data_IF_015070802666
#
_entry.id   IF_015070802666
#
_cell.length_a   1.000
_cell.length_b   1.000
_cell.length_c   1.000
_cell.angle_alpha   90.00
_cell.angle_beta   90.00
_cell.angle_gamma   90.00
#
_symmetry.space_group_name_H-M   'P 1'
#
loop_
_entity.id
_entity.type
_entity.pdbx_description
1 polymer ?
#
# COMPACT_ATOMS: atom_id res chain seq x y z
N UNK A 1 -14.99 10.76 -42.68
CA UNK A 1 -14.92 12.13 -43.12
C UNK A 1 -13.79 11.69 -42.54
N UNK A 2 -12.18 11.50 -43.28
CA UNK A 2 -10.93 11.67 -42.45
C UNK A 2 -10.28 12.80 -42.81
N UNK A 3 -10.51 13.47 -41.81
CA UNK A 3 -9.54 15.25 -41.89
C UNK A 3 -8.19 14.76 -41.78
N UNK A 4 -7.63 14.91 -43.46
CA UNK A 4 -5.49 14.88 -43.31
C UNK A 4 -5.51 16.16 -42.74
N UNK A 5 -4.91 16.15 -41.29
CA UNK A 5 -4.33 16.89 -40.65
C UNK A 5 -3.05 17.12 -41.35
N UNK A 6 -2.80 18.50 -41.92
CA UNK A 6 -1.36 18.85 -42.51
C UNK A 6 -0.76 18.43 -41.36
N UNK A 7 0.94 17.40 -42.56
CA UNK A 7 2.08 17.55 -41.90
C UNK A 7 2.81 18.75 -41.32
N UNK A 8 2.56 19.80 -42.09
CA UNK A 8 3.13 21.00 -41.46
C UNK A 8 2.37 21.68 -40.61
N UNK A 9 1.26 21.72 -40.15
CA UNK A 9 0.71 21.84 -38.92
C UNK A 9 0.70 21.34 -37.47
N UNK A 10 1.32 20.12 -37.60
CA UNK A 10 1.33 19.13 -37.16
C UNK A 10 2.96 19.40 -36.50
N UNK A 11 3.41 19.49 -36.98
CA UNK A 11 5.38 20.08 -36.92
C UNK A 11 5.25 21.52 -36.53
N UNK A 12 4.56 22.20 -36.28
CA UNK A 12 4.86 23.50 -35.70
C UNK A 12 3.80 23.39 -34.40
N UNK A 13 2.74 22.49 -34.25
CA UNK A 13 2.54 22.54 -33.08
C UNK A 13 3.26 21.39 -32.21
N UNK A 14 3.94 20.63 -32.35
CA UNK A 14 5.14 20.35 -31.94
C UNK A 14 6.28 20.74 -31.61
N UNK A 15 6.47 21.68 -32.27
CA UNK A 15 7.84 22.81 -32.22
C UNK A 15 7.23 23.52 -31.14
N UNK A 16 5.95 24.76 -31.15
CA UNK A 16 5.55 24.90 -29.89
C UNK A 16 5.39 24.02 -29.07
N UNK A 17 4.87 23.02 -28.90
CA UNK A 17 4.80 22.23 -27.49
C UNK A 17 6.45 22.05 -26.70
N UNK A 18 7.46 22.32 -27.43
CA UNK A 18 9.25 21.92 -27.29
C UNK A 18 9.21 23.14 -26.88
N UNK A 19 9.47 24.39 -27.89
CA UNK A 19 9.42 25.41 -26.80
C UNK A 19 8.69 26.21 -25.44
N UNK A 20 7.78 25.57 -25.41
CA UNK A 20 6.93 26.15 -24.28
C UNK A 20 7.11 24.92 -22.99
N UNK A 21 7.60 23.84 -23.62
CA UNK A 21 8.58 22.93 -22.36
C UNK A 21 9.35 23.83 -22.00
N UNK A 22 10.55 23.35 -22.48
CA UNK A 22 11.98 23.70 -21.90
C UNK A 22 12.46 25.23 -21.61
N UNK A 23 11.47 25.70 -21.81
CA UNK A 23 12.06 27.57 -21.15
C UNK A 23 10.88 27.75 -20.42
N UNK A 24 9.99 26.45 -19.63
CA UNK A 24 9.35 26.99 -18.52
C UNK A 24 10.58 26.80 -16.96
N UNK A 25 10.70 28.29 -16.46
CA UNK A 25 10.75 27.53 -15.36
C UNK A 25 10.51 27.17 -13.74
N UNK A 26 8.85 27.13 -14.28
CA UNK A 26 7.80 26.53 -13.36
C UNK A 26 8.08 25.04 -12.98
N UNK A 27 8.09 24.56 -14.42
CA UNK A 27 8.39 22.98 -14.49
C UNK A 27 9.69 22.41 -14.09
N UNK A 28 10.88 23.35 -14.13
CA UNK A 28 11.81 22.95 -13.76
C UNK A 28 11.85 23.13 -12.15
N UNK A 29 11.11 23.64 -11.37
CA UNK A 29 11.06 23.93 -9.61
C UNK A 29 9.26 22.91 -9.31
N UNK A 30 9.12 22.37 -10.54
CA UNK A 30 7.72 21.42 -10.04
C UNK A 30 7.68 20.17 -8.80
N UNK A 31 7.79 20.68 -7.94
CA UNK A 31 7.82 19.37 -6.73
C UNK A 31 6.75 18.30 -6.62
N UNK A 32 6.85 17.20 -7.10
CA UNK A 32 5.74 16.15 -6.55
C UNK A 32 5.35 16.04 -5.84
N UNK A 33 3.64 15.49 -5.60
CA UNK A 33 3.19 15.69 -4.64
C UNK A 33 3.58 14.89 -3.81
N UNK A 34 4.10 15.04 -2.48
CA UNK A 34 4.83 13.70 -1.38
C UNK A 34 3.52 13.93 -0.67
N UNK A 35 3.57 12.28 0.24
CA UNK A 35 2.56 11.46 0.91
C UNK A 35 2.63 12.46 1.70
N UNK A 36 0.94 13.68 2.81
CA UNK A 36 0.87 14.03 3.89
C UNK A 36 0.70 12.72 4.69
N UNK A 37 -0.90 11.80 3.70
CA UNK A 37 -1.29 10.99 5.18
C UNK A 37 -1.46 10.34 4.29
N UNK A 38 -1.74 8.64 5.57
CA UNK A 38 -2.05 7.92 5.15
C UNK A 38 -3.29 7.26 6.16
N UNK A 39 -4.49 6.46 5.57
CA UNK A 39 -5.46 5.97 5.83
C UNK A 39 -5.63 4.81 5.95
N UNK A 40 -6.08 3.80 7.02
CA UNK A 40 -5.71 2.56 7.67
C UNK A 40 -6.97 2.17 7.83
N UNK A 41 -7.67 1.28 6.92
CA UNK A 41 -9.19 0.94 7.23
C UNK A 41 -9.06 -1.00 7.78
N UNK A 42 -9.97 -1.02 8.68
CA UNK A 42 -10.06 -2.26 8.70
C UNK A 42 -9.12 -3.04 9.81
N UNK A 43 -8.26 -2.41 10.52
CA UNK A 43 -7.61 -2.74 11.25
C UNK A 43 -8.14 -3.12 12.67
N UNK A 44 -8.89 -3.61 13.69
CA UNK A 44 -9.15 -4.14 14.96
C UNK A 44 -8.34 -3.83 15.93
N UNK A 45 -7.19 -3.99 16.11
CA UNK A 45 -6.52 -3.92 16.97
C UNK A 45 -5.22 -2.91 16.40
N UNK A 46 -5.33 -1.60 17.43
CA UNK A 46 -4.32 -0.66 17.37
C UNK A 46 -3.13 -1.01 17.32
N UNK A 47 -2.40 -1.41 16.12
CA UNK A 47 -1.20 -1.87 16.05
C UNK A 47 -0.77 -0.88 15.84
N UNK A 48 0.33 -0.25 17.05
CA UNK A 48 1.16 1.30 16.62
C UNK A 48 2.59 0.99 16.12
N UNK A 49 3.07 -0.26 16.38
CA UNK A 49 4.21 -1.09 15.37
C UNK A 49 3.65 -1.18 13.99
N UNK A 50 2.53 -1.12 13.83
CA UNK A 50 2.59 -1.21 12.30
C UNK A 50 1.90 -0.35 11.46
N UNK A 51 1.78 0.57 12.15
CA UNK A 51 1.12 2.42 11.71
C UNK A 51 2.53 3.21 11.62
N UNK A 52 3.52 2.78 12.51
CA UNK A 52 5.11 3.22 12.55
C UNK A 52 5.71 2.77 11.26
N UNK A 53 5.74 1.59 11.25
CA UNK A 53 6.20 1.11 10.06
C UNK A 53 6.16 1.29 8.71
N UNK A 54 4.51 2.01 8.53
CA UNK A 54 3.82 2.77 7.38
C UNK A 54 4.73 4.28 7.25
N UNK A 55 4.84 4.54 8.14
CA UNK A 55 5.15 6.35 8.44
C UNK A 55 6.49 6.72 7.56
N UNK A 56 7.34 5.59 7.43
CA UNK A 56 8.25 5.75 6.26
C UNK A 56 7.74 6.17 4.94
N UNK A 57 6.52 6.28 4.70
CA UNK A 57 5.92 6.21 3.46
C UNK A 57 5.37 7.50 3.39
N UNK A 58 5.48 7.90 4.14
CA UNK A 58 5.60 9.58 4.14
C UNK A 58 6.30 10.38 3.83
N UNK A 59 5.94 11.55 2.96
CA UNK A 59 7.44 12.50 2.46
C UNK A 59 8.03 11.75 1.22
N UNK A 60 7.10 10.21 0.61
CA UNK A 60 7.67 9.99 -0.39
C UNK A 60 6.44 10.33 -1.51
N UNK A 61 7.56 10.71 -2.46
CA UNK A 61 6.46 10.84 -3.96
C UNK A 61 5.24 10.23 -4.36
N UNK A 62 4.44 10.30 -4.11
CA UNK A 62 3.29 9.16 -4.40
C UNK A 62 2.83 8.64 -5.84
N UNK A 63 3.55 9.31 -6.81
CA UNK A 63 3.89 8.53 -8.21
C UNK A 63 4.88 7.57 -8.61
N UNK A 64 6.44 7.82 -7.28
CA UNK A 64 7.23 6.77 -7.25
C UNK A 64 7.17 5.65 -6.15
N UNK A 65 6.05 5.37 -5.65
CA UNK A 65 6.25 4.47 -4.48
C UNK A 65 5.98 3.20 -5.30
N UNK A 66 7.00 2.25 -4.82
CA UNK A 66 7.58 1.16 -4.80
C UNK A 66 6.24 0.23 -4.22
N UNK A 67 5.37 -0.36 -5.06
CA UNK A 67 4.12 -1.13 -4.59
C UNK A 67 4.91 -2.45 -4.21
N UNK A 68 6.00 -3.28 -4.33
CA UNK A 68 6.90 -4.26 -3.78
C UNK A 68 7.35 -3.76 -2.11
N UNK A 69 7.40 -2.86 -2.24
CA UNK A 69 7.79 -1.99 -0.50
C UNK A 69 6.46 -1.81 0.27
N UNK A 70 5.62 -1.80 -0.34
CA UNK A 70 4.01 -1.31 0.35
C UNK A 70 3.42 -2.75 0.77
N UNK A 71 3.59 -4.03 -0.58
CA UNK A 71 3.75 -5.53 -0.56
C UNK A 71 4.10 -6.27 0.62
N UNK A 72 5.28 -6.27 0.72
CA UNK A 72 6.11 -7.04 1.69
C UNK A 72 5.85 -6.55 2.67
N UNK A 73 5.71 -5.15 3.17
CA UNK A 73 5.48 -4.75 4.65
C UNK A 73 4.00 -5.17 5.53
N UNK A 74 2.88 -5.07 4.29
CA UNK A 74 1.57 -5.67 4.54
C UNK A 74 1.41 -7.44 4.48
N UNK A 75 2.65 -7.68 3.84
CA UNK A 75 2.40 -9.55 3.96
C UNK A 75 3.85 -9.99 5.18
N UNK A 76 4.04 -9.07 5.57
CA UNK A 76 5.27 -9.31 6.95
C UNK A 76 3.88 -9.34 8.03
N UNK A 77 2.98 -8.79 8.16
CA UNK A 77 2.42 -8.89 9.53
C UNK A 77 0.93 -10.45 8.96
N UNK A 78 1.42 -11.00 10.05
CA UNK A 78 0.57 -12.35 10.32
C UNK A 78 -0.95 -12.52 10.21
N UNK A 79 -1.15 -11.16 10.78
CA UNK A 79 -2.64 -10.55 11.24
C UNK A 79 -3.37 -10.20 9.70
N UNK A 80 -2.60 -9.91 8.72
CA UNK A 80 -3.42 -9.50 7.78
C UNK A 80 -3.51 -10.66 6.28
N UNK A 81 -5.35 -10.55 6.19
CA UNK A 81 -5.45 -11.87 5.32
C UNK A 81 -5.21 -11.56 4.18
N UNK A 82 -6.08 -10.28 4.14
CA UNK A 82 -6.24 -9.38 2.23
C UNK A 82 -5.92 -7.98 2.82
N UNK A 83 -5.61 -7.53 1.62
CA UNK A 83 -4.86 -5.73 1.95
C UNK A 83 -5.39 -5.18 0.23
N UNK A 84 -5.96 -4.12 0.14
CA UNK A 84 -6.08 -3.15 -0.79
C UNK A 84 -5.29 -1.82 -0.91
N UNK A 85 -4.42 -1.16 -1.25
CA UNK A 85 -3.88 -0.24 -1.25
C UNK A 85 -4.89 0.74 -2.63
N UNK A 86 -4.85 1.90 -2.20
CA UNK A 86 -5.40 2.86 -2.96
C UNK A 86 -4.68 4.45 -2.69
N UNK A 87 -4.19 4.70 -4.41
CA UNK A 87 -3.82 6.05 -4.31
C UNK A 87 -4.75 7.51 -4.55
N UNK A 88 -4.50 7.88 -3.31
CA UNK A 88 -5.74 9.07 -2.95
C UNK A 88 -5.05 10.58 -3.92
N UNK A 89 -4.72 10.59 -5.18
CA UNK A 89 -4.03 12.13 -5.38
C UNK A 89 -4.67 13.40 -4.82
N UNK A 90 -4.39 14.37 -4.49
CA UNK A 90 -2.74 14.40 -4.81
C UNK A 90 -2.01 13.50 -3.43
N UNK A 91 -2.10 13.72 -2.46
CA UNK A 91 -0.67 13.63 -1.60
C UNK A 91 -1.68 12.31 -0.60
N UNK A 92 -2.63 11.64 -0.49
CA UNK A 92 -3.16 10.88 0.44
C UNK A 92 -2.40 8.85 -0.66
N UNK A 93 -2.58 8.00 0.58
CA UNK A 93 -3.14 7.13 0.54
C UNK A 93 -3.49 5.88 1.59
N UNK A 94 -4.40 4.95 0.97
CA UNK A 94 -5.52 4.48 1.47
C UNK A 94 -5.12 3.41 2.01
N UNK A 95 -5.10 2.61 2.77
CA UNK A 95 -4.71 1.13 2.72
C UNK A 95 -6.26 0.22 3.79
N UNK A 96 -7.02 -0.82 2.84
CA UNK A 96 -7.98 -1.67 3.42
C UNK A 96 -7.50 -2.54 3.89
N UNK A 97 -7.54 -3.08 5.29
CA UNK A 97 -7.28 -4.11 5.76
C UNK A 97 -8.11 -5.44 5.88
N UNK A 98 -8.14 -6.63 5.78
CA UNK A 98 -8.83 -7.72 5.98
C UNK A 98 -8.17 -9.13 7.09
N UNK A 99 -8.67 -9.06 8.21
CA UNK A 99 -7.87 -9.26 9.30
C UNK A 99 -8.35 -10.70 9.09
N UNK A 100 -7.22 -11.53 9.17
CA UNK A 100 -7.27 -13.30 9.53
C UNK A 100 -8.25 -13.44 10.34
N UNK A 101 -9.44 -14.29 10.16
CA UNK A 101 -10.03 -15.39 11.61
C UNK A 101 -9.04 -16.12 11.76
N UNK A 102 -9.22 -16.92 13.23
CA UNK A 102 -8.44 -17.64 13.92
C UNK A 102 -9.30 -18.90 14.08
N UNK A 103 -8.73 -19.89 13.73
CA UNK A 103 -9.77 -20.87 13.18
C UNK A 103 -9.10 -21.95 14.24
N UNK A 104 -8.14 -22.41 14.65
CA UNK A 104 -7.75 -23.38 15.85
C UNK A 104 -6.61 -22.75 16.37
N UNK A 105 -6.38 -23.48 17.69
CA UNK A 105 -5.18 -23.10 18.19
C UNK A 105 -3.76 -24.24 17.77
N UNK A 106 -2.61 -24.16 18.27
CA UNK A 106 -1.47 -25.20 17.83
C UNK A 106 -0.58 -24.75 18.76
N UNK A 107 0.09 -25.46 19.21
CA UNK A 107 1.20 -25.75 20.16
C UNK A 107 2.85 -26.11 19.55
N UNK A 108 3.70 -25.01 19.14
CA UNK A 108 4.96 -25.46 18.46
C UNK A 108 6.13 -24.49 19.35
N UNK A 109 7.23 -25.69 19.64
CA UNK A 109 7.82 -25.82 20.79
C UNK A 109 7.67 -25.42 21.84
N UNK A 110 6.62 -25.62 22.67
CA UNK A 110 6.17 -25.13 23.99
C UNK A 110 5.51 -23.07 24.13
N UNK A 111 5.23 -23.33 22.66
CA UNK A 111 4.47 -21.72 22.77
C UNK A 111 3.18 -21.91 21.45
N UNK A 112 2.26 -21.16 22.05
CA UNK A 112 0.98 -21.22 21.53
C UNK A 112 1.17 -20.35 20.25
N UNK A 113 0.34 -20.69 19.66
CA UNK A 113 -0.24 -20.01 18.26
C UNK A 113 -1.98 -20.47 18.04
N UNK A 114 -2.61 -19.29 17.33
CA UNK A 114 -3.06 -19.52 16.31
C UNK A 114 -2.72 -19.36 14.84
N UNK A 115 -3.95 -20.14 14.39
CA UNK A 115 -3.83 -20.51 13.20
C UNK A 115 -4.75 -20.21 12.54
N UNK A 116 -4.45 -19.32 11.90
CA UNK A 116 -4.93 -17.75 10.94
C UNK A 116 -5.75 -18.53 9.77
N UNK A 117 -6.85 -18.11 8.99
CA UNK A 117 -7.55 -18.32 8.47
C UNK A 117 -6.61 -18.45 6.60
N UNK A 118 -5.72 -17.16 6.87
CA UNK A 118 -4.51 -17.52 5.84
C UNK A 118 -3.65 -17.78 5.59
N UNK A 119 -3.40 -18.93 6.91
CA UNK A 119 -2.46 -20.43 6.65
C UNK A 119 -1.21 -20.03 7.96
N UNK A 120 -1.61 -18.77 8.20
CA UNK A 120 -0.12 -18.24 9.37
C UNK A 120 -0.41 -18.21 10.77
N UNK A 121 0.99 -18.59 11.30
CA UNK A 121 0.38 -18.97 12.71
C UNK A 121 0.98 -17.12 13.17
N UNK A 122 -0.03 -16.69 14.39
CA UNK A 122 0.20 -15.82 15.33
C UNK A 122 0.44 -16.37 16.94
N UNK A 123 1.18 -15.82 16.94
CA UNK A 123 1.84 -16.31 18.62
C UNK A 123 0.57 -15.72 19.38
N UNK A 124 0.67 -16.14 20.39
CA UNK A 124 -0.35 -15.94 21.55
C UNK A 124 -0.12 -16.25 23.16
N UNK A 125 -0.58 -15.61 23.42
CA UNK A 125 -0.54 -15.94 25.21
C UNK A 125 -2.11 -16.63 25.70
N UNK A 126 -3.05 -15.73 25.19
CA UNK A 126 -4.44 -16.14 25.43
C UNK A 126 -4.56 -17.55 24.98
N UNK A 127 -4.89 -18.30 25.67
CA UNK A 127 -5.24 -19.42 25.26
C UNK A 127 -7.20 -19.92 25.79
N UNK A 128 -7.69 -19.00 26.11
CA UNK A 128 -9.45 -18.82 26.22
C UNK A 128 -10.08 -18.78 25.32
N UNK A 129 -9.72 -18.47 23.65
CA UNK A 129 -10.44 -18.66 22.81
C UNK A 129 -10.94 -20.12 22.54
N UNK A 130 -12.15 -20.16 23.08
CA UNK A 130 -12.86 -21.67 22.67
C UNK A 130 -12.77 -21.94 20.96
N UNK A 131 -11.24 -22.53 20.74
CA UNK A 131 -11.06 -22.67 19.30
C UNK A 131 -10.32 -24.06 19.64
N UNK A 132 -10.77 -25.03 17.92
CA UNK A 132 -10.49 -26.25 17.92
C UNK A 132 -8.69 -26.34 18.63
N UNK A 133 -7.94 -27.39 18.85
CA UNK A 133 -6.53 -27.39 19.27
C UNK A 133 -6.27 -28.33 17.92
N UNK A 134 -5.20 -28.07 17.06
CA UNK A 134 -4.72 -28.85 16.00
C UNK A 134 -2.86 -29.24 16.90
N UNK A 135 -3.00 -30.83 16.86
CA UNK A 135 -1.31 -31.60 17.10
C UNK A 135 -1.22 -31.54 15.77
N UNK A 136 0.47 -31.10 15.24
CA UNK A 136 0.87 -31.58 14.19
C UNK A 136 2.51 -31.64 14.48
#
# INVERSE_FOLDING_TARGET
>A
MHQYINKKILSYFFLFFILGTFNNKHLNNFEFPKINSIEIYGLLSDNYNFKKKLEFLKLKNIFLIDELQIKELLNSNNLIQEYKVFKKYPSSLEIEIVETQFLALTVIDGKSFFVGSNGKLIETRDTEKDLPFIFG
#
